data_IF_876230039494
#
_entry.id   IF_876230039494
#
_cell.length_a   1.000
_cell.length_b   1.000
_cell.length_c   1.000
_cell.angle_alpha   90.00
_cell.angle_beta   90.00
_cell.angle_gamma   90.00
#
_symmetry.space_group_name_H-M   'P 1'
#
loop_
_entity.id
_entity.type
_entity.pdbx_description
1 polymer ?
#
# COMPACT_ATOMS: atom_id res chain seq x y z
N UNK A 1 32.14 -0.79 12.90
CA UNK A 1 31.26 -1.03 12.20
C UNK A 1 29.96 -2.17 12.26
N UNK A 2 29.28 -1.13 12.60
CA UNK A 2 27.83 -2.09 12.87
C UNK A 2 27.28 -3.47 11.84
N UNK A 3 26.87 -4.32 11.91
CA UNK A 3 26.46 -5.34 10.87
C UNK A 3 25.70 -4.67 10.08
N UNK A 4 24.95 -3.91 10.79
CA UNK A 4 23.68 -2.88 9.67
C UNK A 4 23.71 -2.20 8.80
N UNK A 5 25.23 -1.40 8.81
CA UNK A 5 25.57 -0.74 8.04
C UNK A 5 26.12 -1.61 6.77
N UNK A 6 26.45 -2.68 7.34
CA UNK A 6 27.33 -3.67 5.43
C UNK A 6 26.03 -4.05 4.99
N UNK A 7 25.16 -4.29 5.91
CA UNK A 7 23.87 -4.64 5.15
C UNK A 7 23.00 -3.57 4.55
N UNK A 8 22.93 -2.52 5.11
CA UNK A 8 22.63 -1.03 4.14
C UNK A 8 23.20 -0.92 3.16
N UNK A 9 24.43 -0.92 2.93
CA UNK A 9 25.76 -0.68 1.89
C UNK A 9 25.20 -1.67 0.65
N UNK A 10 25.00 -2.84 0.98
CA UNK A 10 24.60 -4.17 0.04
C UNK A 10 23.49 -3.91 -0.57
N UNK A 11 22.70 -3.65 0.35
CA UNK A 11 21.01 -3.18 -0.14
C UNK A 11 20.46 -2.04 -1.02
N UNK A 12 21.98 -1.18 -0.63
CA UNK A 12 21.95 -0.09 -1.71
C UNK A 12 22.22 -0.52 -3.15
N UNK A 13 22.79 -0.98 -2.98
CA UNK A 13 23.77 -1.44 -4.49
C UNK A 13 22.99 -2.13 -5.12
N UNK A 14 22.63 -2.97 -4.73
CA UNK A 14 21.64 -4.19 -5.11
C UNK A 14 20.14 -3.21 -5.76
N UNK A 15 19.73 -2.44 -4.78
CA UNK A 15 18.51 -1.47 -4.83
C UNK A 15 19.03 -0.47 -6.31
N UNK A 16 19.89 -0.04 -6.55
CA UNK A 16 20.60 0.96 -7.30
C UNK A 16 20.36 0.19 -8.83
N UNK A 17 21.21 -0.95 -8.77
CA UNK A 17 21.59 -2.10 -9.45
C UNK A 17 20.25 -2.65 -10.42
N UNK A 18 19.15 -2.77 -9.59
CA UNK A 18 17.81 -3.12 -9.71
C UNK A 18 16.87 -2.48 -10.65
N UNK A 19 16.94 -1.01 -9.79
CA UNK A 19 16.34 0.38 -10.64
C UNK A 19 16.87 0.41 -11.74
N UNK A 20 18.23 0.62 -12.36
CA UNK A 20 19.04 0.81 -13.75
C UNK A 20 18.06 -0.30 -14.25
N UNK A 21 18.09 -1.77 -13.99
CA UNK A 21 17.40 -2.23 -15.02
C UNK A 21 16.29 -2.29 -14.96
N UNK A 22 15.69 -2.08 -14.20
CA UNK A 22 14.15 -2.01 -13.86
C UNK A 22 13.97 -0.98 -14.64
N UNK A 23 14.68 -0.17 -14.68
CA UNK A 23 14.18 1.52 -15.86
C UNK A 23 14.34 1.66 -17.65
N UNK A 24 15.42 0.54 -17.75
CA UNK A 24 16.10 0.37 -18.69
C UNK A 24 15.42 -0.86 -19.66
N UNK A 25 15.21 -1.89 -19.12
CA UNK A 25 14.27 -2.69 -19.25
C UNK A 25 12.75 -2.91 -19.46
N UNK A 26 11.75 -2.05 -18.89
CA UNK A 26 10.73 -1.80 -18.75
C UNK A 26 10.35 -0.19 -20.51
N UNK A 27 9.27 -0.42 -20.78
CA UNK A 27 8.68 0.19 -22.28
C UNK A 27 7.59 1.00 -21.26
N UNK A 28 8.11 2.27 -21.01
CA UNK A 28 7.44 3.58 -20.67
C UNK A 28 6.09 3.37 -21.09
N UNK A 29 5.26 2.57 -22.13
CA UNK A 29 4.44 2.92 -22.90
C UNK A 29 3.44 2.38 -22.40
N UNK A 30 2.15 3.13 -23.01
CA UNK A 30 0.75 2.24 -22.15
C UNK A 30 0.47 0.95 -23.04
N UNK A 31 0.37 -0.28 -22.55
CA UNK A 31 0.09 -1.49 -22.54
C UNK A 31 -1.13 -1.45 -23.92
N UNK A 32 -0.59 -2.10 -25.41
CA UNK A 32 -1.90 -2.27 -26.53
C UNK A 32 -2.68 -2.79 -25.15
N UNK A 33 -4.23 -2.32 -25.98
CA UNK A 33 -5.75 -2.30 -25.08
C UNK A 33 -5.51 -3.63 -25.43
N UNK A 34 -5.64 -4.48 -23.76
CA UNK A 34 -6.07 -5.74 -23.89
C UNK A 34 -5.38 -6.85 -22.83
N UNK A 35 -4.16 -6.15 -22.70
CA UNK A 35 -2.99 -6.68 -21.66
C UNK A 35 -3.52 -6.63 -20.30
N UNK A 36 -3.74 -7.31 -19.46
CA UNK A 36 -3.77 -6.78 -17.91
C UNK A 36 -2.36 -6.46 -17.64
N UNK A 37 -1.74 -5.60 -18.07
CA UNK A 37 -0.64 -4.90 -17.14
C UNK A 37 -1.14 -3.69 -16.64
N UNK A 38 -0.73 -4.03 -15.17
CA UNK A 38 -0.65 -2.41 -14.47
C UNK A 38 -0.11 -1.26 -14.94
N UNK A 39 -1.30 -0.48 -15.12
CA UNK A 39 -1.25 0.82 -16.07
C UNK A 39 0.17 1.58 -15.62
N UNK A 40 1.06 2.45 -16.85
CA UNK A 40 2.41 2.56 -16.98
C UNK A 40 2.60 4.00 -15.76
N UNK A 41 1.45 4.60 -15.39
CA UNK A 41 2.06 5.73 -14.53
C UNK A 41 1.56 4.84 -12.99
N UNK A 42 1.02 3.92 -12.58
CA UNK A 42 1.11 3.39 -11.73
C UNK A 42 3.00 2.56 -11.22
N UNK A 43 3.31 2.17 -12.53
CA UNK A 43 4.63 1.91 -12.28
C UNK A 43 5.99 2.90 -12.27
N UNK A 44 5.79 3.90 -12.90
CA UNK A 44 6.43 5.57 -12.75
C UNK A 44 6.71 5.73 -11.44
N UNK A 45 5.11 5.77 -10.87
CA UNK A 45 5.20 6.20 -9.45
C UNK A 45 5.86 5.16 -8.65
N UNK A 46 5.58 3.66 -8.55
CA UNK A 46 6.23 2.61 -7.85
C UNK A 46 7.68 2.71 -7.90
N UNK A 47 8.28 3.23 -9.06
CA UNK A 47 10.07 3.47 -9.30
C UNK A 47 10.68 4.51 -8.62
N UNK A 48 9.69 6.09 -8.96
CA UNK A 48 9.91 7.37 -8.26
C UNK A 48 9.63 7.12 -6.56
N UNK A 49 8.90 6.34 -6.12
CA UNK A 49 9.49 5.84 -4.63
C UNK A 49 10.30 4.93 -4.11
N UNK A 50 11.10 4.12 -4.88
CA UNK A 50 11.99 3.18 -4.78
C UNK A 50 13.45 3.99 -4.85
N UNK A 51 12.90 5.48 -5.88
CA UNK A 51 14.31 5.46 -6.19
C UNK A 51 14.62 6.77 -4.93
N UNK A 52 13.61 7.12 -3.97
CA UNK A 52 13.48 8.36 -2.88
C UNK A 52 14.00 7.68 -1.59
N UNK A 53 13.42 6.15 -1.51
CA UNK A 53 14.06 5.49 -0.68
C UNK A 53 15.73 5.12 -0.53
N UNK A 54 15.59 4.62 -2.15
CA UNK A 54 17.33 4.78 -2.92
C UNK A 54 18.51 5.69 -2.27
N UNK A 55 17.68 7.24 -1.98
CA UNK A 55 18.26 8.27 -1.47
C UNK A 55 18.20 8.47 0.14
N UNK A 56 17.37 7.64 0.25
CA UNK A 56 17.24 7.99 2.13
C UNK A 56 18.18 7.16 2.67
N UNK A 57 18.41 5.93 2.02
CA UNK A 57 19.27 4.55 2.55
C UNK A 57 20.87 5.27 1.92
N UNK A 58 21.30 5.78 0.88
CA UNK A 58 22.17 6.69 0.49
C UNK A 58 22.94 7.12 1.78
N UNK A 59 21.45 8.21 2.31
CA UNK A 59 22.02 9.53 3.19
C UNK A 59 22.17 8.87 4.71
N UNK A 60 21.86 7.39 4.83
CA UNK A 60 21.76 7.48 6.39
C UNK A 60 22.94 6.40 6.53
N UNK A 61 23.45 5.12 5.13
CA UNK A 61 25.05 4.52 4.89
C UNK A 61 26.21 5.71 4.84
N UNK A 62 25.89 6.87 4.68
CA UNK A 62 27.31 7.93 4.51
C UNK A 62 27.02 8.69 5.65
N UNK A 63 26.00 9.11 6.68
CA UNK A 63 26.41 9.90 8.33
C UNK A 63 26.71 8.89 8.71
N UNK A 64 26.51 7.10 8.57
CA UNK A 64 27.18 6.72 9.40
C UNK A 64 28.53 6.22 8.89
N UNK A 65 28.86 6.07 8.21
CA UNK A 65 30.05 5.96 7.35
C UNK A 65 31.70 7.16 7.75
N UNK A 66 30.91 8.40 8.02
CA UNK A 66 31.04 9.85 8.02
C UNK A 66 31.66 9.97 9.43
N UNK A 67 30.68 8.85 10.19
CA UNK A 67 30.78 8.87 12.27
C UNK A 67 31.75 7.41 12.55
N UNK A 68 31.76 6.80 11.66
CA UNK A 68 32.61 5.18 11.82
C UNK A 68 34.19 5.22 11.24
N UNK A 69 34.48 6.24 10.11
CA UNK A 69 35.92 6.84 9.82
C UNK A 69 36.60 5.26 8.96
N UNK A 70 35.45 4.44 8.64
CA UNK A 70 35.80 2.90 7.68
C UNK A 70 36.14 3.13 6.58
N UNK A 71 36.50 3.16 5.83
CA UNK A 71 36.43 3.50 4.57
C UNK A 71 37.20 4.74 3.32
N UNK A 72 38.50 4.73 2.46
CA UNK A 72 39.20 5.40 1.85
C UNK A 72 39.00 5.41 0.71
N UNK A 73 37.68 4.78 -0.11
CA UNK A 73 37.16 4.86 -1.02
C UNK A 73 35.74 5.10 -0.82
N UNK A 74 35.40 5.12 -0.33
CA UNK A 74 33.35 5.45 0.35
C UNK A 74 33.00 6.50 -0.54
N UNK A 75 33.44 7.91 -0.36
CA UNK A 75 32.89 9.36 -1.05
C UNK A 75 32.86 9.42 -2.14
N UNK A 76 33.72 8.33 -3.14
CA UNK A 76 33.77 8.50 -4.43
C UNK A 76 32.38 7.59 -5.00
N UNK A 77 32.01 6.65 -4.45
CA UNK A 77 31.04 5.29 -4.76
C UNK A 77 29.92 5.87 -4.67
N UNK A 78 30.06 6.76 -3.13
CA UNK A 78 28.83 7.24 -2.66
C UNK A 78 28.31 8.51 -3.83
N UNK A 79 29.05 9.30 -4.50
CA UNK A 79 29.41 10.87 -5.20
C UNK A 79 28.52 10.44 -6.42
N UNK A 80 29.19 8.69 -7.30
CA UNK A 80 28.48 8.40 -8.21
C UNK A 80 27.44 7.23 -8.03
N UNK A 81 27.01 6.89 -7.27
CA UNK A 81 25.43 6.17 -6.82
C UNK A 81 24.40 7.98 -6.53
N UNK A 82 24.74 8.93 -6.19
CA UNK A 82 24.17 10.05 -6.12
C UNK A 82 23.96 10.33 -7.56
N UNK A 83 24.94 10.78 -8.81
CA UNK A 83 24.86 11.08 -10.15
C UNK A 83 23.61 10.11 -10.41
N UNK A 84 23.88 8.38 -10.66
CA UNK A 84 22.73 7.50 -11.40
C UNK A 84 21.88 7.90 -10.54
N UNK A 85 20.77 7.92 -9.50
CA UNK A 85 19.83 7.96 -8.69
C UNK A 85 19.07 9.70 -9.46
N UNK A 86 20.28 10.37 -9.49
CA UNK A 86 19.28 11.59 -10.00
C UNK A 86 19.33 12.33 -11.28
N UNK A 87 19.96 11.13 -12.33
CA UNK A 87 19.68 10.85 -13.72
C UNK A 87 18.40 9.99 -13.72
N UNK A 88 18.29 8.95 -13.02
CA UNK A 88 17.12 8.21 -13.28
C UNK A 88 16.11 8.41 -12.75
N UNK A 89 16.12 9.50 -11.36
CA UNK A 89 14.85 10.40 -11.19
C UNK A 89 14.65 10.94 -12.39
N UNK A 90 15.44 12.01 -13.05
CA UNK A 90 14.68 13.08 -14.11
C UNK A 90 14.56 12.36 -15.11
N UNK A 91 15.28 11.13 -15.43
CA UNK A 91 14.09 10.27 -16.13
C UNK A 91 12.86 9.86 -16.03
N UNK A 92 12.59 9.56 -15.38
CA UNK A 92 11.33 8.73 -14.60
C UNK A 92 10.15 9.95 -14.10
N UNK A 93 10.63 11.38 -14.02
CA UNK A 93 9.94 11.97 -13.53
C UNK A 93 9.46 12.70 -15.04
N UNK A 94 10.40 13.00 -15.96
CA UNK A 94 10.01 13.27 -17.06
C UNK A 94 8.97 12.10 -17.93
N UNK A 95 8.78 10.69 -17.89
CA UNK A 95 8.10 9.75 -18.23
C UNK A 95 6.72 10.15 -17.50
N UNK A 96 6.61 10.54 -16.17
CA UNK A 96 5.42 10.48 -15.10
C UNK A 96 4.20 11.82 -15.37
N UNK A 97 5.27 12.71 -15.61
CA UNK A 97 4.52 14.15 -16.58
C UNK A 97 4.01 14.19 -17.75
N UNK A 98 4.55 12.81 -18.66
CA UNK A 98 3.96 12.19 -20.07
C UNK A 98 2.50 11.71 -19.39
N UNK A 99 2.15 10.64 -18.45
CA UNK A 99 1.75 9.43 -18.70
C UNK A 99 0.82 9.64 -17.37
N UNK A 100 0.77 10.88 -16.68
CA UNK A 100 -0.11 10.82 -15.35
C UNK A 100 -1.32 11.56 -15.67
N UNK A 101 -2.08 10.59 -15.75
CA UNK A 101 -3.49 11.19 -16.08
C UNK A 101 -4.49 12.45 -15.22
N UNK A 102 -4.91 13.28 -15.75
CA UNK A 102 -5.25 14.23 -15.95
C UNK A 102 -6.51 14.04 -14.59
N UNK A 103 -6.10 14.88 -13.71
CA UNK A 103 -7.20 15.17 -12.13
C UNK A 103 -8.63 14.89 -12.64
N UNK A 104 -9.03 14.27 -12.83
CA UNK A 104 -10.69 14.47 -12.96
C UNK A 104 -11.30 14.52 -11.62
N UNK A 105 -11.73 15.54 -10.99
CA UNK A 105 -12.47 15.03 -10.02
C UNK A 105 -13.55 14.73 -10.25
N UNK A 106 -14.20 13.20 -9.43
CA UNK A 106 -15.27 12.64 -9.22
C UNK A 106 -16.46 13.72 -9.23
N UNK A 107 -17.33 13.61 -10.37
CA UNK A 107 -18.28 14.86 -9.92
C UNK A 107 -19.21 14.04 -8.96
N UNK A 108 -19.34 14.88 -8.20
CA UNK A 108 -19.94 14.58 -6.85
C UNK A 108 -21.19 14.10 -6.20
N UNK A 109 -21.07 13.15 -5.77
CA UNK A 109 -22.47 12.39 -5.88
C UNK A 109 -23.83 12.58 -4.76
N UNK A 110 -22.80 13.86 -4.03
CA UNK A 110 -24.24 14.60 -3.37
C UNK A 110 -25.03 14.58 -3.52
N UNK A 111 -25.61 15.43 -4.55
CA UNK A 111 -26.99 15.77 -5.10
C UNK A 111 -27.45 14.42 -5.29
N UNK A 112 -27.23 13.34 -5.56
CA UNK A 112 -27.75 12.36 -6.02
C UNK A 112 -28.29 11.32 -4.55
N UNK A 113 -27.99 11.55 -3.05
CA UNK A 113 -28.38 11.13 -2.39
C UNK A 113 -29.76 12.30 -2.13
N UNK A 114 -31.06 10.40 -2.09
CA UNK A 114 -32.12 11.71 -1.46
C UNK A 114 -32.26 11.88 -0.07
N UNK A 115 -32.85 13.24 0.36
CA UNK A 115 -32.89 13.61 1.45
C UNK A 115 -33.54 12.92 2.41
N UNK A 116 -33.16 12.44 3.70
CA UNK A 116 -34.20 11.63 4.82
C UNK A 116 -34.84 12.19 5.17
N UNK A 117 -36.12 11.52 5.32
CA UNK A 117 -37.76 11.91 5.92
C UNK A 117 -37.45 13.03 7.17
N UNK A 118 -38.07 14.31 6.95
CA UNK A 118 -38.64 14.63 8.02
C UNK A 118 -38.50 14.17 9.64
N UNK A 119 -37.67 14.16 10.80
CA UNK A 119 -38.48 13.58 11.91
C UNK A 119 -39.30 14.62 12.28
N UNK A 120 -40.43 13.89 12.41
CA UNK A 120 -41.39 14.83 12.91
C UNK A 120 -41.09 15.35 14.48
N UNK A 121 -40.97 16.58 14.63
CA UNK A 121 -40.43 16.93 16.48
C UNK A 121 -41.67 16.86 16.65
N UNK A 122 -41.47 16.35 18.19
CA UNK A 122 -41.99 16.42 19.28
C UNK A 122 -41.33 17.34 20.43
N UNK A 123 -41.73 18.53 20.94
CA UNK A 123 -41.31 19.50 21.54
C UNK A 123 -42.44 19.44 22.82
N UNK A 124 -41.90 19.47 24.13
CA UNK A 124 -42.92 19.72 25.57
C UNK A 124 -43.01 18.70 26.23
N UNK A 125 -42.38 18.54 27.50
CA UNK A 125 -43.14 19.08 29.05
C UNK A 125 -41.99 19.16 29.73
N UNK A 126 -42.42 20.44 30.48
CA UNK A 126 -41.26 21.14 31.08
C UNK A 126 -41.60 20.44 32.90
N UNK A 127 -40.54 21.01 33.92
CA UNK A 127 -40.91 21.27 35.24
C UNK A 127 -40.31 20.16 36.10
N UNK A 128 -39.28 20.20 37.24
CA UNK A 128 -38.70 21.52 37.51
C UNK A 128 -37.69 20.44 38.86
N UNK A 129 -37.04 21.66 39.26
CA UNK A 129 -36.25 21.64 40.49
C UNK A 129 -35.22 21.29 40.64
N UNK A 130 -33.79 22.01 40.70
CA UNK A 130 -32.67 22.55 41.40
C UNK A 130 -32.61 22.54 42.79
N UNK A 131 -31.84 22.42 43.70
CA UNK A 131 -30.99 23.43 44.64
C UNK A 131 -29.44 23.14 44.36
N UNK A 132 -29.22 24.39 44.47
CA UNK A 132 -27.74 25.18 45.31
C UNK A 132 -26.60 24.56 45.48
N UNK A 133 -25.39 25.16 44.75
CA UNK A 133 -24.88 26.14 45.85
C UNK A 133 -23.55 25.54 46.83
N UNK A 134 -21.82 26.09 46.55
CA UNK A 134 -21.13 27.15 45.63
C UNK A 134 -19.76 26.71 46.35
N UNK A 135 -18.61 26.73 45.59
CA UNK A 135 -17.64 27.46 46.34
C UNK A 135 -16.26 27.08 45.22
N UNK A 136 -15.27 27.76 44.99
CA UNK A 136 -14.06 28.17 44.26
C UNK A 136 -13.09 27.54 44.91
N UNK A 137 -11.59 27.98 44.54
CA UNK A 137 -10.81 27.03 44.15
C UNK A 137 -9.42 26.57 44.61
N UNK A 138 -8.61 25.62 44.23
CA UNK A 138 -6.86 25.80 44.61
C UNK A 138 -6.50 24.05 44.28
N UNK A 139 -5.79 24.18 43.61
CA UNK A 139 -4.34 22.64 43.53
C UNK A 139 -3.59 22.97 44.90
N UNK A 140 -2.15 22.11 45.16
CA UNK A 140 -1.69 20.67 44.47
C UNK A 140 -1.09 19.73 45.62
N UNK A 141 -0.21 18.68 45.03
CA UNK A 141 0.29 17.69 45.84
C UNK A 141 -0.72 16.87 46.21
N UNK A 142 0.03 15.38 46.24
CA UNK A 142 1.23 14.56 45.74
C UNK A 142 1.06 12.80 45.52
N UNK A 143 2.00 12.61 45.05
CA UNK A 143 2.53 11.03 45.72
C UNK A 143 1.16 9.86 45.15
N UNK A 144 1.93 8.74 44.31
CA UNK A 144 3.30 8.34 44.17
C UNK A 144 3.26 7.66 42.26
N UNK A 145 4.30 8.08 42.03
CA UNK A 145 5.38 7.02 41.09
C UNK A 145 6.38 6.44 42.25
N UNK A 146 6.56 5.36 41.61
CA UNK A 146 8.06 4.70 41.19
C UNK A 146 7.99 3.93 40.15
N UNK A 147 8.86 4.33 38.75
CA UNK A 147 10.07 3.65 38.88
C UNK A 147 10.49 2.43 38.75
N UNK A 148 11.15 1.44 38.17
CA UNK A 148 11.75 1.88 36.57
C UNK A 148 11.33 0.56 35.85
N UNK A 149 10.78 1.00 34.36
CA UNK A 149 12.19 0.91 33.52
C UNK A 149 12.59 -0.44 33.54
N UNK A 150 12.76 -0.89 31.92
CA UNK A 150 14.22 -1.36 31.66
C UNK A 150 13.80 -3.17 31.69
N UNK A 151 12.92 -3.90 31.20
CA UNK A 151 13.65 -5.39 30.57
C UNK A 151 12.85 -5.87 29.75
N UNK A 152 11.78 -5.52 29.05
CA UNK A 152 10.74 -5.74 28.67
C UNK A 152 11.00 -5.17 26.77
N UNK A 153 11.66 -4.70 26.37
CA UNK A 153 11.45 -4.09 25.26
C UNK A 153 13.21 -4.64 24.26
N UNK A 154 13.99 -5.73 24.61
CA UNK A 154 14.79 -6.68 24.33
C UNK A 154 14.31 -8.23 23.66
N UNK A 155 13.22 -8.52 23.78
CA UNK A 155 12.88 -9.99 23.32
C UNK A 155 12.24 -9.81 21.73
N UNK A 156 11.77 -8.44 21.35
CA UNK A 156 11.30 -8.48 19.81
C UNK A 156 12.20 -8.39 18.83
N UNK A 157 13.82 -8.59 18.97
CA UNK A 157 14.76 -8.47 17.84
C UNK A 157 15.67 -9.89 17.00
N UNK A 158 14.79 -10.63 17.71
CA UNK A 158 15.78 -12.29 17.41
C UNK A 158 15.14 -13.29 16.63
N UNK A 159 13.42 -12.72 15.86
CA UNK A 159 13.43 -13.80 15.07
C UNK A 159 13.43 -13.73 13.24
N UNK A 160 13.84 -12.90 12.82
CA UNK A 160 13.65 -12.89 11.65
C UNK A 160 15.63 -13.24 10.95
N UNK A 161 15.29 -14.46 11.22
CA UNK A 161 16.78 -15.17 10.29
C UNK A 161 15.97 -15.32 9.07
N UNK A 162 17.24 -15.54 8.26
CA UNK A 162 17.16 -15.05 6.31
C UNK A 162 16.74 -16.64 5.80
N UNK A 163 15.65 -16.73 5.30
CA UNK A 163 15.42 -18.28 4.25
C UNK A 163 16.25 -17.89 2.68
N UNK A 164 17.00 -18.89 2.77
CA UNK A 164 17.31 -19.21 1.08
C UNK A 164 16.61 -19.20 0.08
N UNK A 165 16.49 -18.62 -1.19
CA UNK A 165 15.77 -18.95 -2.09
C UNK A 165 16.39 -20.35 -2.64
N UNK A 166 15.55 -21.56 -2.33
CA UNK A 166 15.89 -22.52 -2.49
C UNK A 166 15.19 -22.66 -3.95
N UNK A 167 16.63 -22.90 -5.11
CA UNK A 167 15.70 -23.00 -6.75
C UNK A 167 14.55 -24.30 -6.42
N UNK A 168 13.84 -23.73 -7.26
CA UNK A 168 13.07 -25.41 -7.74
C UNK A 168 12.71 -24.37 -9.33
N UNK A 169 13.39 -24.84 -9.77
CA UNK A 169 13.12 -25.01 -11.54
C UNK A 169 11.92 -25.52 -11.71
N UNK A 170 10.95 -24.85 -12.21
CA UNK A 170 9.42 -25.56 -12.46
C UNK A 170 9.36 -24.33 -13.81
N UNK A 171 9.32 -24.74 -14.63
CA UNK A 171 9.03 -24.22 -16.10
C UNK A 171 7.66 -23.66 -16.13
N UNK A 172 7.08 -22.93 -17.30
CA UNK A 172 5.71 -21.79 -17.38
C UNK A 172 5.26 -23.61 -17.26
N UNK A 173 3.92 -23.06 -16.18
CA UNK A 173 2.54 -23.54 -16.70
C UNK A 173 1.48 -23.04 -17.27
N UNK A 174 1.39 -23.50 -18.72
CA UNK A 174 0.61 -22.76 -19.49
C UNK A 174 -1.28 -23.64 -18.83
N UNK A 175 -1.52 -22.96 -18.46
CA UNK A 175 -2.83 -23.39 -17.89
C UNK A 175 -4.10 -24.18 -18.92
N UNK A 176 -3.69 -24.62 -19.99
CA UNK A 176 -4.47 -25.02 -21.16
C UNK A 176 -4.24 -26.14 -21.89
N UNK A 177 -3.66 -27.40 -20.79
CA UNK A 177 -3.24 -28.47 -21.45
C UNK A 177 -4.53 -29.75 -20.86
N UNK A 178 -5.05 -29.27 -19.30
CA UNK A 178 -5.33 -30.50 -18.91
C UNK A 178 -6.85 -31.03 -19.23
N UNK A 179 -6.94 -30.61 -20.48
CA UNK A 179 -8.38 -31.33 -21.20
C UNK A 179 -8.65 -32.32 -22.61
N UNK A 180 -7.23 -33.12 -22.69
CA UNK A 180 -7.21 -33.87 -23.64
C UNK A 180 -6.47 -35.25 -22.67
N UNK A 181 -7.69 -36.59 -23.16
CA UNK A 181 -7.02 -37.48 -22.89
C UNK A 181 -5.96 -38.31 -23.61
N UNK A 182 -5.07 -39.16 -23.34
CA UNK A 182 -3.69 -39.61 -24.01
C UNK A 182 -4.37 -40.24 -25.47
N UNK A 183 -4.47 -39.88 -26.02
CA UNK A 183 -4.67 -40.89 -27.66
C UNK A 183 -4.88 -42.55 -27.82
N UNK A 184 -5.67 -42.64 -28.16
CA UNK A 184 -6.44 -44.00 -28.49
C UNK A 184 -5.49 -44.68 -29.73
N UNK A 185 -5.18 -46.19 -29.41
CA UNK A 185 -4.43 -46.31 -30.69
C UNK A 185 -5.82 -47.19 -31.82
N UNK A 186 -6.52 -46.61 -32.59
CA UNK A 186 -7.19 -47.62 -33.61
C UNK A 186 -6.28 -48.00 -34.26
N UNK A 187 -6.61 -49.78 -34.43
CA UNK A 187 -6.41 -50.76 -35.45
C UNK A 187 -7.40 -51.78 -34.86
N UNK A 188 -8.02 -52.19 -35.16
CA UNK A 188 -9.20 -53.59 -35.40
C UNK A 188 -8.47 -55.02 -36.04
N UNK A 189 -8.76 -55.78 -35.08
CA UNK A 189 -8.02 -57.12 -35.57
C UNK A 189 -9.08 -58.08 -35.09
N UNK A 190 -9.67 -58.80 -35.58
CA UNK A 190 -10.89 -60.02 -35.45
C UNK A 190 -10.46 -61.09 -34.47
N UNK A 191 -10.49 -61.52 -33.48
CA UNK A 191 -10.37 -62.94 -33.23
C UNK A 191 -11.34 -62.95 -31.66
N UNK A 192 -12.46 -63.80 -32.74
CA UNK A 192 -13.05 -64.14 -31.32
C UNK A 192 -12.62 -65.75 -31.32
N UNK A 193 -12.00 -66.29 -30.38
CA UNK A 193 -12.61 -67.56 -29.10
C UNK A 193 -11.53 -67.88 -28.31
N UNK A 194 -12.50 -67.54 -26.60
CA UNK A 194 -11.60 -68.21 -25.65
C UNK A 194 -10.72 -67.87 -24.97
N UNK A 195 -11.05 -66.42 -24.25
CA UNK A 195 -9.98 -66.48 -22.89
C UNK A 195 -11.32 -65.84 -21.71
N UNK A 196 -12.25 -65.97 -21.24
CA UNK A 196 -13.32 -65.47 -20.76
C UNK A 196 -13.46 -66.12 -18.70
N UNK A 197 -12.23 -65.71 -18.34
CA UNK A 197 -11.95 -64.92 -16.77
C UNK A 197 -11.64 -64.22 -16.51
N UNK A 198 -9.53 -64.03 -17.25
CA UNK A 198 -8.58 -63.07 -17.04
C UNK A 198 -9.25 -61.76 -17.19
N UNK A 199 -9.23 -61.44 -18.47
CA UNK A 199 -10.27 -59.95 -19.07
C UNK A 199 -10.52 -59.48 -18.45
N UNK A 200 -12.15 -60.15 -17.97
CA UNK A 200 -12.73 -59.53 -17.11
C UNK A 200 -12.22 -59.47 -15.49
N UNK A 201 -11.25 -60.34 -15.37
CA UNK A 201 -10.51 -59.72 -13.85
C UNK A 201 -9.60 -58.68 -13.86
N UNK A 202 -9.24 -58.67 -15.37
CA UNK A 202 -8.45 -57.31 -15.08
C UNK A 202 -9.34 -55.92 -15.16
N UNK A 203 -11.02 -55.72 -16.14
CA UNK A 203 -10.91 -55.17 -16.14
C UNK A 203 -12.37 -54.77 -14.65
N UNK A 204 -11.84 -55.70 -13.96
CA UNK A 204 -12.66 -55.54 -12.18
C UNK A 204 -11.31 -54.69 -11.69
N UNK A 205 -10.33 -55.14 -11.54
CA UNK A 205 -8.96 -54.85 -10.93
C UNK A 205 -8.64 -53.73 -10.92
N UNK A 206 -8.71 -52.74 -12.78
CA UNK A 206 -9.26 -51.42 -12.91
C UNK A 206 -9.97 -50.88 -12.44
N UNK A 207 -11.48 -51.24 -12.16
CA UNK A 207 -12.47 -50.69 -11.77
C UNK A 207 -11.93 -50.51 -10.17
N UNK A 208 -11.78 -50.90 -9.56
CA UNK A 208 -10.92 -51.55 -7.75
C UNK A 208 -9.95 -50.45 -8.14
N UNK A 209 -8.64 -49.61 -8.83
CA UNK A 209 -8.14 -49.00 -8.65
C UNK A 209 -8.11 -47.93 -9.00
N UNK A 210 -9.15 -47.43 -10.35
CA UNK A 210 -10.14 -46.20 -10.07
C UNK A 210 -10.78 -46.10 -8.91
N UNK A 211 -12.01 -46.66 -8.23
CA UNK A 211 -12.16 -46.13 -7.08
C UNK A 211 -11.45 -45.97 -6.16
N UNK A 212 -10.27 -46.61 -6.02
CA UNK A 212 -9.05 -46.66 -5.26
C UNK A 212 -8.78 -45.12 -5.51
N UNK A 213 -8.52 -44.37 -6.18
CA UNK A 213 -7.91 -43.66 -6.78
C UNK A 213 -8.88 -42.28 -6.50
N UNK A 214 -9.88 -42.48 -7.16
CA UNK A 214 -11.20 -41.53 -6.46
C UNK A 214 -11.48 -41.21 -5.10
N UNK A 215 -11.60 -42.64 -4.12
CA UNK A 215 -11.55 -42.32 -3.03
C UNK A 215 -10.06 -41.28 -2.05
N UNK A 216 -8.91 -41.78 -2.68
CA UNK A 216 -7.57 -41.05 -2.46
C UNK A 216 -8.17 -39.16 -2.88
N UNK A 217 -8.35 -39.24 -4.03
CA UNK A 217 -9.07 -37.80 -4.52
C UNK A 217 -9.63 -37.07 -3.50
N UNK A 218 -10.79 -37.62 -3.80
CA UNK A 218 -11.79 -37.14 -2.62
C UNK A 218 -11.13 -36.82 -0.94
N UNK A 219 -10.42 -37.91 -0.44
CA UNK A 219 -9.94 -37.22 0.44
C UNK A 219 -9.01 -36.46 0.78
N UNK A 220 -7.70 -36.58 -0.62
CA UNK A 220 -7.27 -35.00 -0.45
C UNK A 220 -8.28 -33.74 -0.94
N UNK A 221 -8.93 -33.77 -1.77
CA UNK A 221 -9.72 -32.56 -1.53
C UNK A 221 -10.78 -32.01 -0.61
N UNK A 222 -11.37 -33.03 0.18
CA UNK A 222 -11.86 -33.11 1.81
C UNK A 222 -10.74 -32.58 2.73
N UNK A 223 -9.32 -32.98 2.49
CA UNK A 223 -8.24 -32.12 3.18
C UNK A 223 -8.01 -30.53 3.01
N UNK A 224 -7.83 -30.65 1.42
CA UNK A 224 -7.98 -29.26 1.07
C UNK A 224 -8.90 -28.23 1.61
N UNK A 225 -10.25 -28.60 0.99
CA UNK A 225 -10.95 -27.38 1.49
C UNK A 225 -11.36 -27.51 3.24
N UNK A 226 -10.74 -28.43 4.13
CA UNK A 226 -10.77 -27.87 5.48
C UNK A 226 -9.67 -27.36 5.51
N UNK A 227 -8.90 -27.10 4.55
CA UNK A 227 -7.42 -26.13 5.09
C UNK A 227 -8.16 -24.73 4.37
N UNK A 228 -8.81 -25.09 3.82
CA UNK A 228 -9.19 -23.58 2.97
C UNK A 228 -10.45 -22.73 3.92
N UNK A 229 -11.13 -23.71 4.75
CA UNK A 229 -11.94 -23.26 5.56
C UNK A 229 -11.22 -22.47 6.70
N UNK A 230 -9.95 -22.97 7.55
CA UNK A 230 -9.28 -22.35 8.26
C UNK A 230 -8.31 -21.29 7.79
N UNK A 231 -7.73 -21.15 6.30
CA UNK A 231 -7.51 -20.10 5.77
C UNK A 231 -8.50 -18.99 5.82
N UNK A 232 -9.66 -19.33 5.40
CA UNK A 232 -10.78 -18.41 5.09
C UNK A 232 -11.11 -17.44 6.47
N UNK A 233 -11.14 -18.24 7.61
CA UNK A 233 -11.32 -18.09 9.04
C UNK A 233 -10.35 -16.90 9.37
N UNK A 234 -8.88 -17.36 9.17
CA UNK A 234 -7.62 -16.23 9.33
C UNK A 234 -7.89 -14.97 8.41
N UNK A 235 -8.01 -15.25 6.90
CA UNK A 235 -8.42 -14.14 6.01
C UNK A 235 -9.10 -13.13 6.46
N UNK A 236 -10.44 -13.64 6.91
CA UNK A 236 -11.56 -12.72 7.36
C UNK A 236 -10.97 -12.23 8.84
N UNK A 237 -10.45 -12.28 9.42
CA UNK A 237 -9.66 -11.68 10.95
C UNK A 237 -9.24 -10.85 10.52
N UNK A 238 -7.67 -11.30 8.96
CA UNK A 238 -6.83 -10.23 8.62
C UNK A 238 -7.59 -9.02 8.08
N UNK A 239 -8.89 -9.40 6.88
CA UNK A 239 -9.73 -8.15 6.94
C UNK A 239 -10.49 -7.14 7.98
N UNK A 240 -11.13 -7.90 8.93
CA UNK A 240 -11.96 -7.14 9.86
C UNK A 240 -10.55 -6.13 10.72
N UNK A 241 -9.42 -6.87 10.86
CA UNK A 241 -8.55 -5.74 11.25
C UNK A 241 -7.74 -4.75 10.25
N UNK A 242 -7.88 -5.34 9.19
CA UNK A 242 -7.62 -4.11 8.29
C UNK A 242 -8.45 -3.22 8.26
N UNK A 243 -9.94 -3.94 8.10
CA UNK A 243 -10.84 -2.58 8.04
C UNK A 243 -10.89 -1.51 9.29
N UNK A 244 -10.97 -2.54 10.21
CA UNK A 244 -10.38 -1.49 11.51
C UNK A 244 -9.63 -0.67 11.91
N UNK A 245 -8.79 -0.70 10.98
CA UNK A 245 -7.29 0.10 11.46
C UNK A 245 -7.65 0.88 9.70
N UNK A 246 -8.12 1.06 8.93
CA UNK A 246 -8.53 1.72 8.18
C UNK A 246 -9.75 2.63 8.32
N UNK A 247 -10.48 2.58 9.11
CA UNK A 247 -11.85 3.24 10.08
C UNK A 247 -10.85 4.28 10.61
N UNK A 248 -10.08 3.75 11.40
CA UNK A 248 -9.63 4.51 12.98
C UNK A 248 -8.57 5.59 11.54
N UNK A 249 -7.70 5.16 10.52
CA UNK A 249 -7.06 6.31 9.83
C UNK A 249 -7.76 7.23 8.57
N UNK A 250 -8.97 6.82 8.42
CA UNK A 250 -9.98 7.89 8.04
C UNK A 250 -10.62 8.43 8.97
N UNK A 251 -11.08 8.33 10.22
CA UNK A 251 -11.66 9.30 11.02
C UNK A 251 -10.15 10.67 11.37
N UNK A 252 -9.20 9.72 11.65
CA UNK A 252 -7.82 10.99 12.01
C UNK A 252 -7.71 11.67 10.43
N UNK A 253 -7.90 11.37 9.37
CA UNK A 253 -7.54 12.32 8.13
C UNK A 253 -8.47 13.31 8.07
N UNK A 254 -9.90 12.81 8.81
CA UNK A 254 -11.26 13.39 8.35
C UNK A 254 -10.76 14.65 9.18
N UNK A 255 -10.56 14.16 10.53
CA UNK A 255 -10.56 15.22 11.60
C UNK A 255 -9.33 16.26 11.15
N UNK A 256 -8.59 16.07 11.30
CA UNK A 256 -7.09 16.67 10.10
C UNK A 256 -7.72 17.74 8.98
N UNK A 257 -8.42 17.01 8.82
CA UNK A 257 -8.90 17.80 7.43
C UNK A 257 -9.43 18.96 7.78
N UNK A 258 -10.76 18.52 8.53
CA UNK A 258 -11.78 19.79 9.21
C UNK A 258 -10.88 20.65 10.13
N UNK A 259 -9.75 20.25 10.64
CA UNK A 259 -9.00 20.86 11.50
C UNK A 259 -7.85 21.81 10.32
N UNK A 260 -7.07 21.28 9.71
CA UNK A 260 -6.70 22.32 8.98
C UNK A 260 -7.42 23.22 7.77
N UNK A 261 -8.72 22.88 7.56
CA UNK A 261 -9.75 23.71 6.63
C UNK A 261 -10.21 25.18 7.51
N UNK A 262 -10.35 24.44 8.97
CA UNK A 262 -10.68 26.27 10.04
C UNK A 262 -8.94 26.55 9.90
N UNK A 263 -7.94 26.48 10.22
CA UNK A 263 -6.95 27.19 10.14
C UNK A 263 -6.98 27.64 8.41
N UNK A 264 -7.02 26.83 7.63
CA UNK A 264 -6.94 27.35 5.95
C UNK A 264 -7.66 28.58 6.10
N UNK A 265 -9.41 28.77 6.04
CA UNK A 265 -9.89 30.01 6.12
C UNK A 265 -9.76 30.79 6.55
N UNK A 266 -9.10 30.92 8.35
CA UNK A 266 -8.89 32.17 9.11
C UNK A 266 -7.79 32.67 8.46
N UNK A 267 -6.75 32.14 8.00
CA UNK A 267 -5.31 32.88 7.49
C UNK A 267 -6.01 33.63 6.09
N UNK A 268 -6.55 33.09 5.54
CA UNK A 268 -6.78 33.55 3.82
C UNK A 268 -7.77 34.81 4.56
N UNK A 269 -8.72 34.51 5.21
CA UNK A 269 -9.70 36.53 5.64
C UNK A 269 -8.89 37.22 5.68
N UNK A 270 -7.65 37.31 6.58
CA UNK A 270 -6.72 37.98 7.34
C UNK A 270 -6.20 39.09 6.06
N UNK A 271 -5.61 38.14 5.61
CA UNK A 271 -5.05 38.35 4.07
C UNK A 271 -5.85 39.17 3.40
N UNK A 272 -6.87 38.93 2.51
CA UNK A 272 -7.87 39.68 2.03
C UNK A 272 -8.34 40.44 3.07
N UNK A 273 -8.65 40.70 4.13
CA UNK A 273 -8.99 42.10 4.53
C UNK A 273 -7.89 43.20 4.55
N UNK A 274 -6.44 42.62 4.61
CA UNK A 274 -5.30 43.13 4.68
C UNK A 274 -5.03 43.88 3.21
N UNK A 275 -5.60 43.32 2.02
CA UNK A 275 -5.31 43.70 0.78
C UNK A 275 -6.70 44.69 0.74
N UNK A 276 -7.84 44.14 1.09
CA UNK A 276 -8.67 45.64 0.56
C UNK A 276 -8.42 46.91 1.68
N UNK A 277 -7.89 46.97 2.52
CA UNK A 277 -7.16 47.71 3.48
C UNK A 277 -6.03 48.79 2.51
N UNK A 278 -5.03 48.16 2.25
CA UNK A 278 -4.32 48.64 0.64
C UNK A 278 -4.73 48.94 -0.26
N UNK A 279 -5.71 48.70 -1.06
CA UNK A 279 -6.73 49.06 -2.12
C UNK A 279 -7.48 50.52 -1.75
N UNK A 280 -7.75 50.39 -0.20
CA UNK A 280 -8.62 51.94 -0.03
C UNK A 280 -7.70 53.23 0.32
N UNK A 281 -6.70 52.52 1.09
CA UNK A 281 -5.73 53.97 1.29
C UNK A 281 -4.75 54.53 -0.92
N UNK A 282 -5.20 52.79 -1.68
CA UNK A 282 -4.45 53.43 -2.96
C UNK A 282 -5.49 54.13 -3.95
N UNK A 283 -6.63 54.00 -3.58
CA UNK A 283 -7.71 54.90 -4.24
C UNK A 283 -7.79 55.92 -3.44
N UNK A 284 -8.04 56.31 -2.28
CA UNK A 284 -7.60 57.69 -1.58
C UNK A 284 -6.37 58.77 -2.00
N UNK A 285 -5.26 57.71 -1.98
CA UNK A 285 -3.82 58.34 -2.97
C UNK A 285 -4.67 59.01 -4.69
N UNK A 286 -4.77 58.19 -5.02
CA UNK A 286 -5.35 58.55 -6.23
C UNK A 286 -6.09 59.74 -6.44
N UNK A 287 -7.49 59.33 -6.04
CA UNK A 287 -8.54 61.12 -5.34
C UNK A 287 -7.91 61.76 -4.94
N UNK A 288 -6.89 61.86 -4.11
CA UNK A 288 -6.04 63.16 -3.60
C UNK A 288 -5.19 64.08 -4.91
N UNK A 289 -4.00 62.88 -5.10
CA UNK A 289 -3.45 63.13 -6.35
C UNK A 289 -4.80 63.61 -7.87
N UNK A 290 -5.25 63.25 -7.99
CA UNK A 290 -6.80 63.71 -9.10
C UNK A 290 -6.88 65.32 -8.83
N UNK A 291 -7.22 65.43 -7.47
CA UNK A 291 -7.78 66.53 -6.88
C UNK A 291 -6.43 67.82 -6.90
N UNK A 292 -5.74 67.60 -6.80
CA UNK A 292 -4.58 68.51 -6.96
C UNK A 292 -4.01 68.76 -8.61
N UNK A 293 -4.56 67.85 -8.99
CA UNK A 293 -3.72 68.00 -10.37
C UNK A 293 -4.83 68.69 -11.19
N UNK A 294 -6.44 68.28 -10.78
CA UNK A 294 -7.26 69.31 -11.63
C UNK A 294 -7.46 70.39 -11.08
N UNK A 295 -7.52 70.45 -9.87
CA UNK A 295 -7.18 71.95 -9.36
C UNK A 295 -6.27 72.88 -9.72
#
# INVERSE_FOLDING_TARGET
>A
MTEKTVHDRVNLDRLVRRLEKNITTESWTDGAPGTSATPAWIRTRGTLQALKHARKLLQSVESEDTSSSSVPNAPRHYADLRRTLDRLESLVAEVDKRISPPVMRPTPILPTIPPPPPVVDVSTSAEDSQPDAEATPLDPTATLLPADESLAAAAHERLYGPSEPRAFTRGPINPSETLLPPSLPTAAEKSTSQATPAFMQNSAALQEELSAQLAQMATQLKRNAIHFAGALEKDKAVVSETQEKLERNYDVMSKERVRLRDHSSKSWGTTWITILSLLVVLVGFVMTFLIIRIT
#
